data_IF_351907216468
#
_entry.id   IF_351907216468
#
_cell.length_a   1.000
_cell.length_b   1.000
_cell.length_c   1.000
_cell.angle_alpha   90.00
_cell.angle_beta   90.00
_cell.angle_gamma   90.00
#
_symmetry.space_group_name_H-M   'P 1'
#
loop_
_entity.id
_entity.type
_entity.pdbx_description
1 polymer ?
#
# COMPACT_ATOMS: atom_id res chain seq x y z
N UNK A 1 -44.38 -11.25 -3.12
CA UNK A 1 -44.87 -10.41 -2.66
C UNK A 1 -44.03 -9.69 -1.20
N UNK A 2 -43.91 -8.61 -0.88
CA UNK A 2 -42.47 -8.52 -0.09
C UNK A 2 -43.02 -8.88 1.75
N UNK A 3 -42.32 -8.98 1.79
CA UNK A 3 -42.07 -9.08 3.57
C UNK A 3 -40.64 -8.72 3.84
N UNK A 4 -41.10 -7.26 4.67
CA UNK A 4 -40.00 -6.52 5.14
C UNK A 4 -39.53 -6.64 6.68
N UNK A 5 -38.55 -7.07 6.48
CA UNK A 5 -37.82 -7.00 8.14
C UNK A 5 -37.27 -5.49 8.72
N UNK A 6 -37.72 -4.82 8.87
CA UNK A 6 -37.59 -3.24 9.55
C UNK A 6 -36.67 -4.13 11.04
N UNK A 7 -35.46 -4.28 10.96
CA UNK A 7 -34.44 -4.37 12.16
C UNK A 7 -34.11 -2.22 12.76
N UNK A 8 -34.63 -1.98 14.07
CA UNK A 8 -34.38 -0.99 14.27
C UNK A 8 -32.85 -0.66 15.04
N UNK A 9 -32.34 0.37 14.50
CA UNK A 9 -30.95 1.02 15.39
C UNK A 9 -31.27 1.57 16.19
N UNK A 10 -30.63 1.14 17.32
CA UNK A 10 -30.82 1.74 19.13
C UNK A 10 -29.02 2.47 19.06
N UNK A 11 -29.62 3.55 19.23
CA UNK A 11 -28.53 4.90 19.27
C UNK A 11 -28.35 4.86 20.83
N UNK A 12 -26.92 4.11 21.20
CA UNK A 12 -26.67 4.49 22.25
C UNK A 12 -25.42 5.78 22.83
N UNK A 13 -26.00 6.77 23.33
CA UNK A 13 -25.41 8.20 23.97
C UNK A 13 -24.56 7.91 24.81
N UNK A 14 -23.08 7.75 24.42
CA UNK A 14 -22.30 7.29 25.49
C UNK A 14 -21.79 8.73 26.30
N UNK A 15 -22.10 9.39 27.32
CA UNK A 15 -21.41 10.71 27.63
C UNK A 15 -19.73 11.03 28.40
N UNK A 16 -19.04 11.68 27.52
CA UNK A 16 -17.57 11.60 28.47
C UNK A 16 -17.72 12.45 29.24
N UNK A 17 -17.72 12.03 30.70
CA UNK A 17 -17.14 13.02 31.82
C UNK A 17 -15.87 13.50 31.96
N UNK A 18 -15.78 14.86 31.92
CA UNK A 18 -14.06 15.46 31.66
C UNK A 18 -13.69 15.18 33.15
N UNK A 19 -12.82 14.75 33.79
CA UNK A 19 -11.88 14.75 35.03
C UNK A 19 -10.58 15.85 34.51
N UNK A 20 -10.83 16.63 35.36
CA UNK A 20 -9.32 17.74 35.96
C UNK A 20 -8.56 16.72 36.68
N UNK A 21 -7.00 16.71 36.66
CA UNK A 21 -6.28 16.76 37.48
C UNK A 21 -5.10 17.74 37.01
N UNK A 22 -4.34 18.47 38.18
CA UNK A 22 -3.47 19.54 37.96
C UNK A 22 -1.93 19.00 38.05
N UNK A 23 -1.41 19.75 37.76
CA UNK A 23 -0.12 19.82 37.75
C UNK A 23 0.95 18.97 38.74
N UNK A 24 2.29 18.96 38.09
CA UNK A 24 3.55 18.69 38.98
C UNK A 24 4.46 19.67 38.09
N UNK A 25 5.76 19.86 37.77
CA UNK A 25 6.95 20.75 37.49
C UNK A 25 8.74 19.92 37.51
N UNK A 26 9.33 20.16 36.98
CA UNK A 26 10.66 19.60 36.95
C UNK A 26 11.27 18.31 36.81
N UNK A 27 11.63 17.29 36.53
CA UNK A 27 12.96 17.51 35.01
C UNK A 27 14.10 16.47 35.57
N UNK A 28 14.54 15.81 34.33
CA UNK A 28 15.25 15.47 33.72
C UNK A 28 15.23 14.33 32.59
N UNK A 29 16.57 13.95 31.93
CA UNK A 29 16.37 13.49 30.69
C UNK A 29 16.90 12.47 30.61
N UNK A 30 16.45 11.42 29.54
CA UNK A 30 16.72 9.85 29.07
C UNK A 30 16.28 8.96 29.29
N UNK A 31 15.34 8.81 28.38
CA UNK A 31 14.96 7.36 27.18
C UNK A 31 14.06 7.88 25.81
N UNK A 32 14.48 7.87 24.74
CA UNK A 32 14.26 7.22 23.51
C UNK A 32 13.33 6.22 23.74
N UNK A 33 12.46 6.03 23.95
CA UNK A 33 11.09 4.95 23.27
C UNK A 33 10.58 5.84 21.77
N UNK A 34 11.73 4.89 21.18
CA UNK A 34 11.52 4.56 19.87
C UNK A 34 9.95 3.66 20.01
N UNK A 35 8.75 4.22 20.18
CA UNK A 35 7.05 3.86 19.68
C UNK A 35 7.93 3.38 18.20
N UNK A 36 7.80 2.06 18.23
CA UNK A 36 7.59 1.27 17.11
C UNK A 36 6.54 1.09 17.13
N UNK A 37 5.66 2.19 16.24
CA UNK A 37 4.04 1.08 16.01
C UNK A 37 3.97 -0.50 15.92
N UNK A 38 4.34 -0.96 16.45
CA UNK A 38 4.23 -2.05 15.88
C UNK A 38 2.64 -2.37 15.26
N UNK A 39 2.10 -2.72 14.01
CA UNK A 39 0.89 -2.55 13.46
C UNK A 39 0.61 -4.16 14.59
N UNK A 40 -0.41 -3.83 15.08
CA UNK A 40 -1.01 -5.10 15.71
C UNK A 40 -2.35 -5.64 14.41
N UNK A 41 -2.14 -6.19 13.97
CA UNK A 41 -2.84 -6.80 12.86
C UNK A 41 -4.21 -7.62 14.22
N UNK A 42 -5.19 -6.61 14.37
CA UNK A 42 -6.60 -6.85 14.45
C UNK A 42 -7.75 -6.88 13.37
N UNK A 43 -7.42 -7.66 12.22
CA UNK A 43 -8.07 -7.88 11.50
C UNK A 43 -8.02 -9.38 11.25
N UNK A 44 -8.92 -10.18 12.35
CA UNK A 44 -9.29 -11.69 12.83
C UNK A 44 -10.04 -11.92 10.86
N UNK A 45 -8.95 -12.34 10.37
CA UNK A 45 -9.79 -13.41 8.62
C UNK A 45 -8.63 -14.28 8.92
N UNK A 46 -9.68 -15.21 10.27
CA UNK A 46 -8.89 -16.86 10.69
C UNK A 46 -8.65 -17.57 9.39
N UNK A 47 -7.76 -17.87 8.42
CA UNK A 47 -6.83 -18.16 7.57
C UNK A 47 -5.56 -18.49 7.49
N UNK A 48 -5.04 -18.08 8.28
CA UNK A 48 -3.66 -17.93 8.66
C UNK A 48 -2.34 -19.09 8.82
N UNK A 49 -3.25 -20.18 8.59
CA UNK A 49 -2.14 -22.10 8.48
C UNK A 49 -1.77 -22.83 7.57
N UNK A 50 -2.15 -21.96 6.49
CA UNK A 50 -1.91 -23.26 5.26
C UNK A 50 -1.45 -22.41 3.50
N UNK A 51 -1.84 -20.88 3.40
CA UNK A 51 -1.65 -20.38 2.72
C UNK A 51 0.08 -20.33 1.84
N UNK A 52 0.94 -20.54 3.03
CA UNK A 52 2.26 -20.06 2.66
C UNK A 52 3.05 -21.77 1.91
N UNK A 53 1.95 -22.84 2.25
CA UNK A 53 2.39 -24.28 1.70
C UNK A 53 1.13 -24.49 0.45
N UNK A 54 0.48 -23.67 0.12
CA UNK A 54 -0.09 -23.58 -1.01
C UNK A 54 0.70 -23.75 -2.26
N UNK A 55 0.57 -24.84 -3.33
CA UNK A 55 1.59 -24.96 -4.56
C UNK A 55 0.81 -24.04 -5.11
N UNK A 56 -0.26 -23.75 -5.96
CA UNK A 56 -0.97 -22.56 -6.65
C UNK A 56 0.28 -21.19 -6.14
N UNK A 57 0.24 -20.95 -4.70
CA UNK A 57 0.57 -19.80 -4.63
C UNK A 57 2.10 -19.67 -4.64
N UNK A 58 2.37 -20.92 -4.01
CA UNK A 58 4.36 -20.88 -4.31
C UNK A 58 4.70 -20.91 -5.91
N UNK A 59 3.84 -21.10 -6.64
CA UNK A 59 4.29 -21.41 -8.47
C UNK A 59 4.02 -19.95 -8.78
N UNK A 60 2.98 -19.38 -8.75
CA UNK A 60 2.42 -17.77 -8.25
C UNK A 60 3.45 -16.83 -8.10
N UNK A 61 3.90 -16.92 -6.73
CA UNK A 61 5.48 -16.10 -5.90
C UNK A 61 6.50 -16.28 -6.96
N UNK A 62 7.01 -17.49 -7.06
CA UNK A 62 8.20 -17.87 -8.17
C UNK A 62 7.66 -17.14 -9.40
N UNK A 63 6.92 -17.59 -10.20
CA UNK A 63 6.62 -16.78 -11.45
C UNK A 63 6.15 -15.17 -11.32
N UNK A 64 5.82 -14.56 -10.71
CA UNK A 64 5.73 -13.51 -10.05
C UNK A 64 7.17 -12.69 -9.83
N UNK A 65 8.13 -13.75 -9.32
CA UNK A 65 10.06 -13.02 -8.91
C UNK A 65 10.53 -13.30 -9.77
N UNK A 66 10.49 -14.01 -10.88
CA UNK A 66 10.70 -14.40 -12.02
C UNK A 66 11.91 -13.16 -12.35
N UNK A 67 13.06 -13.40 -12.45
CA UNK A 67 14.07 -12.18 -13.14
C UNK A 67 13.67 -11.64 -14.25
N UNK A 68 13.37 -10.75 -14.93
CA UNK A 68 12.99 -10.65 -16.56
C UNK A 68 14.29 -10.03 -17.05
N UNK A 69 14.64 -11.32 -17.89
CA UNK A 69 16.04 -11.40 -18.74
C UNK A 69 15.86 -9.97 -19.47
N UNK A 70 15.07 -9.41 -19.52
CA UNK A 70 15.48 -7.66 -20.30
C UNK A 70 15.06 -6.70 -19.06
N UNK A 71 15.36 -5.71 -18.38
CA UNK A 71 15.15 -4.60 -17.45
C UNK A 71 13.62 -3.68 -18.26
N UNK A 72 13.13 -3.41 -16.95
CA UNK A 72 11.60 -3.14 -17.30
C UNK A 72 11.65 -1.45 -17.00
N UNK A 73 10.75 -0.72 -18.38
CA UNK A 73 10.48 0.60 -18.02
C UNK A 73 9.54 0.64 -17.73
N UNK A 74 9.37 1.37 -15.92
CA UNK A 74 8.48 1.10 -14.92
C UNK A 74 7.67 2.54 -15.14
N UNK A 75 6.11 2.34 -14.88
CA UNK A 75 5.48 3.83 -14.16
C UNK A 75 5.46 3.37 -12.96
N UNK A 76 6.35 4.55 -12.21
CA UNK A 76 5.82 4.44 -10.38
C UNK A 76 4.84 5.11 -9.48
N UNK A 77 3.99 4.61 -9.14
CA UNK A 77 3.26 5.02 -8.97
C UNK A 77 3.55 5.14 -6.61
N UNK A 78 3.38 6.27 -6.40
CA UNK A 78 2.93 6.28 -4.83
C UNK A 78 1.93 6.96 -4.02
N UNK A 79 1.60 5.71 -3.59
CA UNK A 79 0.54 5.88 -2.76
C UNK A 79 1.02 6.97 -1.63
N UNK A 80 0.49 8.29 -1.54
CA UNK A 80 0.60 9.43 -0.67
C UNK A 80 -0.20 8.83 0.45
N UNK A 81 -0.06 8.63 1.61
CA UNK A 81 -1.04 8.24 2.31
C UNK A 81 -1.80 9.97 3.24
N UNK A 82 -3.21 9.61 3.49
CA UNK A 82 -3.70 10.94 3.92
C UNK A 82 -3.54 11.17 5.32
N UNK A 83 -2.43 11.71 6.39
CA UNK A 83 -1.97 11.94 7.68
C UNK A 83 -3.00 12.39 8.43
N UNK A 84 -2.87 12.03 9.50
CA UNK A 84 -3.87 13.13 10.62
C UNK A 84 -2.85 14.12 10.90
N UNK A 85 -3.31 15.67 10.95
CA UNK A 85 -2.55 16.55 10.82
C UNK A 85 -1.93 16.89 12.22
N UNK A 86 -2.42 15.77 13.28
CA UNK A 86 -1.37 16.01 14.61
C UNK A 86 -0.20 15.15 14.58
N UNK A 87 0.13 14.02 13.44
CA UNK A 87 1.77 13.63 13.39
C UNK A 87 2.15 13.72 12.11
N UNK A 88 2.65 14.69 11.92
CA UNK A 88 3.34 15.21 10.62
C UNK A 88 4.55 14.11 10.47
N UNK A 89 4.21 13.90 9.10
CA UNK A 89 6.02 12.91 8.51
C UNK A 89 7.05 14.15 8.74
N UNK A 90 8.38 13.27 8.68
CA UNK A 90 9.75 14.57 8.75
C UNK A 90 9.54 14.03 7.03
N UNK A 91 9.18 13.44 6.16
CA UNK A 91 9.21 13.48 4.85
C UNK A 91 7.98 13.96 4.34
N UNK A 92 8.51 13.95 2.90
CA UNK A 92 7.07 14.48 1.70
C UNK A 92 6.66 13.17 1.06
N UNK A 93 5.75 13.28 0.44
CA UNK A 93 5.48 12.15 -0.69
C UNK A 93 6.20 12.34 -2.08
N UNK A 94 6.90 13.95 -2.33
CA UNK A 94 7.53 13.87 -3.28
C UNK A 94 9.66 13.31 -3.09
N UNK A 95 9.80 13.42 -2.11
CA UNK A 95 10.64 12.65 -1.50
C UNK A 95 10.37 11.29 -1.23
N UNK A 96 9.32 10.59 -0.80
CA UNK A 96 9.19 9.35 -0.95
C UNK A 96 9.11 8.87 -2.32
N UNK A 97 8.53 9.42 -2.92
CA UNK A 97 8.86 9.30 -4.70
C UNK A 97 10.22 9.49 -4.92
N UNK A 98 10.95 10.25 -5.21
CA UNK A 98 12.38 10.17 -5.24
C UNK A 98 12.97 9.04 -5.04
N UNK A 99 12.96 8.50 -3.40
CA UNK A 99 13.63 7.32 -3.37
C UNK A 99 12.95 5.83 -3.82
N UNK A 100 11.84 6.00 -4.28
CA UNK A 100 11.09 4.87 -5.12
C UNK A 100 11.60 4.81 -6.56
N UNK A 101 11.97 6.02 -6.98
CA UNK A 101 12.22 6.41 -8.44
C UNK A 101 13.90 5.51 -8.50
N UNK A 102 14.81 6.50 -7.38
CA UNK A 102 16.10 6.17 -7.06
C UNK A 102 16.34 4.14 -7.16
N UNK A 103 15.57 3.84 -5.92
CA UNK A 103 15.34 1.96 -6.05
C UNK A 103 15.32 1.41 -7.39
N UNK A 104 14.66 1.76 -8.44
CA UNK A 104 14.46 1.37 -9.67
C UNK A 104 15.53 1.47 -10.32
N UNK A 105 16.08 2.61 -10.48
CA UNK A 105 17.56 3.26 -11.26
C UNK A 105 18.55 2.14 -10.59
N UNK A 106 19.00 1.65 -9.13
CA UNK A 106 19.84 0.29 -8.74
C UNK A 106 19.42 -1.03 -9.79
N UNK A 107 18.60 -0.93 -10.15
CA UNK A 107 18.35 -1.80 -11.01
C UNK A 107 19.02 -1.98 -12.76
N UNK A 108 19.85 -2.84 -13.49
CA UNK A 108 20.59 -3.18 -14.53
C UNK A 108 19.36 -3.08 -15.44
N UNK A 109 19.65 -2.08 -16.80
CA UNK A 109 18.38 -2.50 -17.63
C UNK A 109 16.97 -1.96 -17.07
N UNK A 110 16.99 -1.50 -15.86
CA UNK A 110 15.91 -0.64 -15.59
C UNK A 110 15.55 1.13 -15.61
N UNK A 111 14.61 1.51 -15.85
CA UNK A 111 14.46 2.80 -15.72
C UNK A 111 13.04 3.45 -16.10
N UNK A 112 12.62 4.45 -15.28
CA UNK A 112 11.62 5.11 -14.67
C UNK A 112 11.39 5.67 -16.03
N UNK A 113 9.64 5.65 -16.41
CA UNK A 113 9.13 6.31 -18.09
C UNK A 113 8.31 7.56 -17.58
N UNK A 114 7.65 7.07 -16.26
CA UNK A 114 6.73 7.98 -15.63
C UNK A 114 6.23 8.00 -13.98
N UNK A 115 6.06 8.71 -13.55
CA UNK A 115 5.79 8.54 -12.11
C UNK A 115 4.20 9.31 -11.40
N UNK A 116 3.24 9.25 -10.48
CA UNK A 116 2.50 9.86 -10.27
C UNK A 116 2.24 9.36 -9.15
N UNK A 117 1.77 10.46 -7.90
CA UNK A 117 2.50 10.39 -6.61
C UNK A 117 0.32 10.39 -6.71
N UNK A 118 -0.39 9.14 -5.69
CA UNK A 118 -2.07 9.33 -5.75
C UNK A 118 -2.23 9.23 -4.03
N UNK A 119 -3.31 10.21 -3.89
CA UNK A 119 -3.77 10.33 -2.60
C UNK A 119 -4.87 9.26 -2.12
N UNK A 120 -4.33 8.99 -0.85
CA UNK A 120 -5.02 7.17 -1.00
C UNK A 120 -5.39 7.53 0.96
N UNK A 121 -6.23 6.66 1.22
CA UNK A 121 -6.99 6.40 2.68
C UNK A 121 -6.07 5.16 3.16
N UNK A 122 -5.47 5.14 4.55
CA UNK A 122 -5.15 4.23 5.08
C UNK A 122 -5.83 2.74 4.95
N UNK A 123 -6.75 2.99 5.51
CA UNK A 123 -7.46 1.74 5.30
C UNK A 123 -7.76 1.01 4.00
N UNK A 124 -7.26 1.58 3.02
CA UNK A 124 -7.63 1.28 1.39
C UNK A 124 -6.19 0.71 0.94
N UNK A 125 -5.22 0.59 1.66
CA UNK A 125 -3.74 0.14 0.87
C UNK A 125 -3.51 -1.35 0.85
N UNK A 126 -4.23 -2.12 1.89
CA UNK A 126 -4.51 -3.50 1.67
C UNK A 126 -5.70 -4.31 0.78
N UNK A 127 -6.19 -3.55 0.18
CA UNK A 127 -7.77 -3.92 -0.70
C UNK A 127 -7.43 -3.19 -2.31
N UNK A 128 -8.24 -4.75 -2.66
CA UNK A 128 -7.91 -4.27 -4.45
C UNK A 128 -8.27 -3.02 -4.84
N UNK A 129 -8.86 -2.01 -4.13
CA UNK A 129 -9.75 -1.17 -4.56
C UNK A 129 -8.77 0.19 -3.48
N UNK A 130 -7.81 -0.02 -3.65
CA UNK A 130 -6.27 0.78 -2.84
C UNK A 130 -6.90 2.03 -3.44
N UNK A 131 -6.64 2.64 -4.61
CA UNK A 131 -7.16 4.20 -5.81
C UNK A 131 -8.52 3.67 -5.73
N UNK A 132 -9.40 4.62 -5.10
CA UNK A 132 -10.63 5.13 -5.43
C UNK A 132 -11.29 5.29 -7.08
N UNK A 133 -11.83 4.60 -7.43
CA UNK A 133 -12.77 4.21 -8.83
C UNK A 133 -12.23 5.31 -9.90
N UNK A 134 -12.51 6.58 -9.58
CA UNK A 134 -12.50 7.38 -10.43
C UNK A 134 -10.84 7.60 -10.70
N UNK A 135 -9.93 7.64 -9.76
CA UNK A 135 -8.77 7.61 -10.14
C UNK A 135 -8.05 6.31 -10.48
N UNK A 136 -8.41 5.04 -10.50
CA UNK A 136 -8.11 3.92 -10.90
C UNK A 136 -8.65 4.25 -12.17
N UNK A 137 -9.71 4.08 -13.02
CA UNK A 137 -10.24 4.19 -14.06
C UNK A 137 -9.30 5.36 -14.08
N UNK A 138 -9.27 6.34 -14.71
CA UNK A 138 -8.28 7.49 -14.84
C UNK A 138 -7.24 6.02 -15.14
N UNK A 139 -6.07 5.91 -14.54
CA UNK A 139 -5.01 5.08 -15.05
C UNK A 139 -5.39 4.13 -15.67
N UNK A 140 -6.35 3.10 -15.82
CA UNK A 140 -6.97 1.78 -16.94
C UNK A 140 -6.95 2.61 -18.04
N UNK A 141 -7.22 3.92 -18.67
CA UNK A 141 -7.73 4.24 -19.73
C UNK A 141 -6.00 5.20 -19.91
N UNK A 142 -5.21 5.17 -19.38
CA UNK A 142 -3.94 5.93 -19.22
C UNK A 142 -2.66 4.86 -19.37
N UNK A 143 -2.53 4.31 -18.71
CA UNK A 143 -1.38 2.83 -18.58
C UNK A 143 -1.52 2.20 -20.04
N UNK A 144 -2.23 1.91 -20.18
CA UNK A 144 -2.17 0.71 -21.60
C UNK A 144 -1.59 1.31 -22.51
N UNK A 145 -2.12 2.48 -22.78
CA UNK A 145 -1.51 3.52 -24.38
C UNK A 145 -0.41 4.01 -24.18
N UNK A 146 0.50 4.07 -23.53
CA UNK A 146 2.08 4.02 -23.26
C UNK A 146 2.69 3.34 -23.72
N UNK A 147 3.23 3.30 -25.09
CA UNK A 147 4.51 2.34 -25.64
C UNK A 147 5.37 2.36 -24.59
N UNK A 148 5.98 3.32 -23.79
CA UNK A 148 7.27 3.20 -23.41
C UNK A 148 7.15 2.72 -21.76
N UNK A 149 6.41 2.18 -21.67
CA UNK A 149 6.08 1.40 -20.07
C UNK A 149 6.00 0.01 -19.88
N UNK A 150 6.53 -0.81 -19.88
CA UNK A 150 6.60 -2.18 -19.72
C UNK A 150 6.04 -2.73 -18.48
N UNK A 151 5.93 -1.94 -17.52
CA UNK A 151 5.60 -2.85 -16.01
C UNK A 151 5.18 -1.51 -15.05
N UNK A 152 4.44 -2.05 -14.03
CA UNK A 152 4.06 -0.66 -13.02
C UNK A 152 4.94 -1.33 -11.66
N UNK A 153 5.10 0.04 -10.73
CA UNK A 153 5.68 -0.26 -9.81
C UNK A 153 4.63 0.52 -8.84
N UNK A 154 4.02 0.12 -7.65
CA UNK A 154 3.51 0.36 -6.99
C UNK A 154 4.42 0.70 -5.81
N UNK A 155 4.82 1.83 -5.37
CA UNK A 155 5.57 2.49 -4.02
C UNK A 155 4.93 1.78 -2.96
N UNK A 156 4.67 0.60 -2.23
CA UNK A 156 3.99 0.20 -0.83
C UNK A 156 4.73 -0.96 -0.82
N UNK A 157 4.57 -1.38 0.55
CA UNK A 157 5.66 -3.05 1.37
C UNK A 157 5.47 -3.86 0.82
N UNK A 158 3.85 -4.58 0.56
CA UNK A 158 4.03 -5.80 -0.07
C UNK A 158 2.66 -5.41 -1.05
N UNK A 159 2.15 -6.17 -1.99
CA UNK A 159 0.75 -6.80 -2.66
C UNK A 159 0.62 -7.69 -2.36
N UNK A 160 -0.39 -8.32 -2.20
CA UNK A 160 -1.33 -9.58 -1.64
C UNK A 160 -1.45 -10.21 -3.57
N UNK A 161 -1.54 -11.52 -3.50
CA UNK A 161 -1.97 -12.18 -4.65
C UNK A 161 -3.50 -11.51 -5.37
N UNK A 162 -4.10 -11.13 -4.85
CA UNK A 162 -5.85 -10.76 -4.89
C UNK A 162 -5.16 -9.24 -6.01
N UNK A 163 -4.46 -8.36 -4.84
CA UNK A 163 -4.33 -6.97 -5.32
C UNK A 163 -3.70 -7.53 -6.63
N UNK A 164 -2.77 -7.58 -7.32
CA UNK A 164 -1.29 -8.08 -8.13
C UNK A 164 -2.01 -8.57 -9.09
N UNK A 165 -3.40 -9.51 -9.10
CA UNK A 165 -4.29 -10.41 -9.96
C UNK A 165 -4.98 -8.78 -10.49
N UNK A 166 -5.50 -8.38 -9.76
CA UNK A 166 -7.03 -7.28 -10.12
C UNK A 166 -5.92 -5.42 -11.03
N UNK A 167 -4.60 -5.56 -10.37
CA UNK A 167 -3.70 -4.49 -10.94
C UNK A 167 -3.94 -5.34 -12.45
N UNK A 168 -2.58 -6.58 -12.44
CA UNK A 168 -2.37 -7.20 -13.94
C UNK A 168 -3.73 -7.04 -14.51
N UNK A 169 -5.06 -7.90 -14.32
CA UNK A 169 -5.67 -7.85 -15.07
C UNK A 169 -6.50 -6.75 -15.80
N UNK A 170 -6.13 -5.70 -15.26
CA UNK A 170 -6.79 -4.24 -15.78
C UNK A 170 -5.66 -3.82 -16.44
N UNK A 171 -4.73 -3.52 -15.94
CA UNK A 171 -3.24 -2.99 -16.59
C UNK A 171 -2.71 -4.15 -17.53
N UNK A 172 -3.07 -5.20 -18.04
CA UNK A 172 -2.31 -6.17 -18.94
C UNK A 172 -0.89 -5.80 -18.82
N UNK A 173 -0.04 -5.49 -17.19
CA UNK A 173 1.28 -5.01 -17.23
C UNK A 173 1.64 -5.98 -16.35
N UNK A 174 3.19 -6.33 -15.73
CA UNK A 174 3.57 -6.96 -14.49
C UNK A 174 3.26 -5.52 -13.72
N UNK A 175 3.29 -5.87 -12.39
CA UNK A 175 2.86 -5.11 -11.74
C UNK A 175 4.29 -5.15 -10.22
N UNK A 176 4.86 -4.26 -9.91
CA UNK A 176 5.97 -4.86 -8.39
C UNK A 176 5.29 -3.80 -7.65
N UNK A 177 5.42 -4.95 -6.31
CA UNK A 177 5.66 -3.88 -4.99
C UNK A 177 7.30 -3.77 -4.58
N UNK A 178 7.32 -2.62 -3.83
CA UNK A 178 8.87 -2.53 -3.07
C UNK A 178 9.54 -3.97 -2.65
N UNK A 179 8.80 -5.14 -2.48
CA UNK A 179 9.94 -6.29 -2.10
C UNK A 179 10.17 -6.80 -2.94
N UNK A 180 9.29 -7.04 -4.25
CA UNK A 180 9.53 -7.52 -4.82
C UNK A 180 10.89 -6.92 -6.06
N UNK A 181 10.75 -5.67 -6.00
CA UNK A 181 11.86 -4.75 -6.48
C UNK A 181 12.94 -4.98 -5.93
N UNK A 182 12.68 -4.79 -4.57
CA UNK A 182 14.24 -5.89 -3.05
C UNK A 182 14.74 -6.72 -4.04
N UNK A 183 13.94 -7.86 -3.81
CA UNK A 183 14.21 -8.81 -4.40
C UNK A 183 15.05 -9.39 -5.86
N UNK A 184 14.90 -8.34 -6.79
CA UNK A 184 16.00 -8.21 -8.21
C UNK A 184 16.88 -7.54 -7.70
N UNK A 185 17.63 -6.58 -6.99
CA UNK A 185 18.69 -6.04 -6.29
C UNK A 185 19.49 -7.53 -6.25
N UNK A 186 19.26 -7.91 -5.32
CA UNK A 186 20.05 -8.71 -4.97
C UNK A 186 19.75 -10.35 -5.69
#
# INVERSE_FOLDING_TARGET
MKDFYRTKAKVISVKRTKKKRNGSKYGSPGNFHTSVLLYQNDDSSNEDENVIDDPEYKEFVQEYHKHPQNGHSLFVIHPAVRYDPRNPKLTTPELEMEEACTLVRTLDKWTVAEQKIVKVSLGTLTTANMFGPNVFKEMCSKIPNKKNISAVFLNVSHLNKAQIMNFQAHWQLPVFDRYSIVIQIF
#
